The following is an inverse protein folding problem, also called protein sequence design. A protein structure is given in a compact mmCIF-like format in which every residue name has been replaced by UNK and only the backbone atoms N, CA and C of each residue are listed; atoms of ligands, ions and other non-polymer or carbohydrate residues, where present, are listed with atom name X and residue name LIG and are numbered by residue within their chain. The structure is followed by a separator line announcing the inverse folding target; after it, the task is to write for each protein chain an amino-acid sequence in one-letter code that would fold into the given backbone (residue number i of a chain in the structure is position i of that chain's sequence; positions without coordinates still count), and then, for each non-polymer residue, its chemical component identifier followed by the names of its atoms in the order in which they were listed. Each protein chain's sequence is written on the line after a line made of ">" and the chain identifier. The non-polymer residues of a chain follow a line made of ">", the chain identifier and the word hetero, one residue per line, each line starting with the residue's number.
data_IF_754582322419
#
_entry.id   IF_754582322419
#
_cell.length_a   1.000
_cell.length_b   1.000
_cell.length_c   1.000
_cell.angle_alpha   90.00
_cell.angle_beta   90.00
_cell.angle_gamma   90.00
#
_symmetry.space_group_name_H-M   'P 1'
#
loop_
_entity.id
_entity.type
_entity.pdbx_description
1 polymer ?
#
# COMPACT_ATOMS: atom_id res chain seq x y z
N UNK A 1 14.46 -12.92 18.59
CA UNK A 1 13.57 -11.96 17.65
C UNK A 1 11.96 -12.11 18.83
N UNK A 2 12.03 -11.12 19.62
CA UNK A 2 10.61 -11.25 20.76
C UNK A 2 9.48 -11.20 19.96
N UNK A 3 9.47 -10.96 18.54
CA UNK A 3 8.16 -11.21 17.92
C UNK A 3 7.85 -12.76 17.85
N UNK A 4 8.36 -13.64 17.83
CA UNK A 4 8.66 -15.28 17.96
C UNK A 4 7.48 -15.78 19.01
N UNK A 5 8.09 -14.67 20.32
CA UNK A 5 6.68 -15.23 21.00
C UNK A 5 5.40 -14.28 22.08
N UNK A 6 5.17 -14.10 20.71
CA UNK A 6 3.82 -13.27 21.08
C UNK A 6 2.92 -13.88 20.41
N UNK A 7 1.99 -13.84 21.42
CA UNK A 7 0.18 -14.61 21.11
C UNK A 7 0.05 -14.07 20.03
N UNK A 8 -1.25 -14.77 19.17
CA UNK A 8 -2.61 -14.03 18.91
C UNK A 8 -2.77 -12.90 19.97
N UNK A 9 -3.95 -11.62 19.80
CA UNK A 9 -4.05 -10.84 20.08
C UNK A 9 -5.91 -10.94 20.08
N UNK A 10 -6.55 -11.16 20.73
CA UNK A 10 -7.56 -10.93 20.32
C UNK A 10 -8.44 -9.50 20.48
N UNK A 11 -8.17 -9.09 19.25
CA UNK A 11 -8.59 -8.01 18.32
C UNK A 11 -8.47 -8.10 17.05
N UNK A 12 -9.29 -8.66 16.19
CA UNK A 12 -9.24 -8.68 14.70
C UNK A 12 -8.79 -10.04 14.43
N UNK A 13 -7.87 -10.24 15.22
CA UNK A 13 -7.36 -11.24 14.77
C UNK A 13 -8.20 -13.04 14.71
N UNK A 14 -8.77 -12.88 15.43
CA UNK A 14 -10.10 -13.68 15.49
C UNK A 14 -10.60 -13.96 14.06
N UNK A 15 -11.16 -12.91 14.10
CA UNK A 15 -12.00 -12.69 12.79
C UNK A 15 -10.71 -12.99 11.54
N UNK A 16 -9.75 -12.66 11.61
CA UNK A 16 -8.99 -13.42 10.62
C UNK A 16 -8.38 -13.85 10.04
N UNK A 17 -7.88 -15.06 11.45
CA UNK A 17 -6.75 -16.07 11.27
C UNK A 17 -7.24 -17.20 12.30
N UNK A 18 -7.91 -17.04 13.59
CA UNK A 18 -8.23 -18.36 14.38
C UNK A 18 -10.18 -18.58 14.38
N UNK A 19 -10.11 -17.69 14.05
CA UNK A 19 -11.79 -18.42 13.89
C UNK A 19 -12.65 -18.55 12.66
N UNK A 20 -11.47 -17.49 11.50
CA UNK A 20 -11.62 -18.36 10.12
C UNK A 20 -11.84 -19.66 9.60
N UNK A 21 -12.94 -19.98 9.69
CA UNK A 21 -12.80 -21.14 8.97
C UNK A 21 -12.12 -21.84 7.34
N UNK A 22 -12.52 -20.69 6.52
CA UNK A 22 -11.66 -20.63 5.12
C UNK A 22 -10.03 -20.62 5.17
N UNK A 23 -9.38 -19.44 6.72
CA UNK A 23 -7.94 -19.33 6.65
C UNK A 23 -7.57 -19.74 7.09
N UNK A 24 -8.30 -20.83 8.67
CA UNK A 24 -7.54 -22.03 9.23
C UNK A 24 -7.48 -23.08 8.16
N UNK A 25 -8.57 -23.51 7.21
CA UNK A 25 -8.34 -24.32 5.60
C UNK A 25 -6.76 -24.42 5.45
N UNK A 26 -6.25 -23.32 5.14
CA UNK A 26 -5.12 -23.22 4.28
C UNK A 26 -5.73 -22.55 2.79
N UNK A 27 -4.56 -22.73 1.84
CA UNK A 27 -5.20 -22.49 0.55
C UNK A 27 -5.99 -23.55 -0.22
N UNK A 28 -7.10 -23.63 0.06
CA UNK A 28 -7.85 -24.69 -0.83
C UNK A 28 -8.69 -23.91 -1.57
N UNK A 29 -8.58 -24.73 -2.99
CA UNK A 29 -9.55 -24.21 -4.03
C UNK A 29 -10.88 -23.19 -3.81
N UNK A 30 -11.75 -23.67 -2.60
CA UNK A 30 -12.71 -23.18 -1.88
C UNK A 30 -12.22 -21.91 -1.43
N UNK A 31 -11.42 -22.05 -0.38
CA UNK A 31 -10.92 -20.67 0.26
C UNK A 31 -10.65 -19.74 -0.65
N UNK A 32 -9.86 -20.13 -1.81
CA UNK A 32 -9.31 -19.59 -2.99
C UNK A 32 -10.32 -18.44 -2.96
N UNK A 33 -11.80 -19.30 -3.97
CA UNK A 33 -12.76 -18.35 -4.63
C UNK A 33 -13.68 -17.70 -3.42
N UNK A 34 -13.52 -18.31 -2.04
CA UNK A 34 -14.07 -17.27 -1.25
C UNK A 34 -13.60 -16.40 -1.28
N UNK A 35 -12.12 -15.94 -1.09
CA UNK A 35 -11.50 -14.43 -0.95
C UNK A 35 -11.85 -13.85 -1.95
N UNK A 36 -11.68 -14.36 -2.92
CA UNK A 36 -12.19 -13.04 -3.69
C UNK A 36 -13.73 -12.93 -4.18
N UNK A 37 -14.46 -13.43 -3.25
CA UNK A 37 -16.21 -13.15 -3.19
C UNK A 37 -16.55 -12.67 -1.79
N UNK A 38 -15.79 -12.92 -1.06
CA UNK A 38 -16.17 -12.36 0.33
C UNK A 38 -16.59 -11.06 0.43
N UNK A 39 -17.11 -10.19 1.41
CA UNK A 39 -16.93 -8.91 1.86
C UNK A 39 -17.17 -8.84 3.33
N UNK A 40 -16.13 -10.16 4.10
CA UNK A 40 -16.08 -10.34 5.23
C UNK A 40 -15.45 -9.47 6.33
N UNK A 41 -15.82 -8.94 7.38
CA UNK A 41 -14.99 -7.83 8.30
C UNK A 41 -15.38 -6.51 7.24
N UNK A 42 -16.23 -6.13 6.73
CA UNK A 42 -16.44 -4.93 5.56
C UNK A 42 -15.39 -4.36 4.89
N UNK A 43 -15.10 -5.32 4.67
CA UNK A 43 -13.27 -5.38 3.49
C UNK A 43 -13.76 -6.07 2.13
N UNK A 44 -12.91 -5.68 1.23
CA UNK A 44 -12.69 -6.38 -0.11
C UNK A 44 -11.08 -6.44 -0.07
N UNK A 45 -10.67 -7.53 0.46
CA UNK A 45 -9.06 -7.93 0.39
C UNK A 45 -8.64 -9.08 -0.15
N UNK A 46 -8.81 -9.76 -1.09
CA UNK A 46 -8.67 -11.16 -1.38
C UNK A 46 -6.76 -11.18 -1.26
N UNK A 47 -6.31 -10.47 -1.51
CA UNK A 47 -4.67 -10.93 -1.19
C UNK A 47 -4.16 -10.77 0.02
N UNK A 48 -5.09 -10.21 1.00
CA UNK A 48 -4.65 -10.38 2.58
C UNK A 48 -5.46 -12.32 2.91
N UNK A 49 -5.92 -11.73 2.57
CA UNK A 49 -7.00 -13.47 3.03
C UNK A 49 -5.74 -14.75 2.41
N UNK A 50 -5.61 -14.57 1.16
CA UNK A 50 -4.43 -15.46 0.71
C UNK A 50 -3.39 -15.95 1.44
N UNK A 51 -2.37 -14.25 1.95
CA UNK A 51 -1.34 -14.05 2.49
C UNK A 51 -1.90 -15.03 4.16
N UNK A 52 -2.87 -14.68 4.39
CA UNK A 52 -3.17 -15.52 5.87
C UNK A 52 -3.20 -17.23 5.84
N UNK A 53 -3.80 -17.69 4.92
CA UNK A 53 -4.49 -18.94 4.19
C UNK A 53 -2.93 -19.74 4.10
N UNK A 54 -1.88 -19.04 3.38
CA UNK A 54 -0.49 -19.19 2.97
C UNK A 54 0.18 -19.44 4.45
N UNK A 55 0.42 -18.72 5.52
CA UNK A 55 0.84 -18.56 6.91
C UNK A 55 0.48 -19.44 7.24
N UNK A 56 -1.00 -20.28 7.48
CA UNK A 56 -1.14 -20.79 8.14
C UNK A 56 -1.18 -22.85 7.48
N UNK A 57 -1.47 -22.61 5.74
CA UNK A 57 -0.30 -23.98 5.13
C UNK A 57 0.86 -24.00 5.28
N UNK A 58 1.53 -23.22 5.52
CA UNK A 58 2.77 -23.22 6.35
C UNK A 58 3.37 -23.18 7.55
N UNK A 59 3.00 -22.72 8.40
CA UNK A 59 2.94 -22.79 9.88
C UNK A 59 1.86 -23.23 10.90
N UNK A 60 1.01 -23.78 9.97
CA UNK A 60 -0.36 -23.80 11.27
C UNK A 60 -0.72 -22.61 11.92
N UNK A 61 -1.08 -22.27 13.14
CA UNK A 61 -1.64 -21.56 13.65
C UNK A 61 -0.60 -21.08 14.92
N UNK A 62 0.64 -21.24 14.07
CA UNK A 62 1.75 -20.70 15.24
C UNK A 62 1.37 -18.97 14.94
N UNK A 63 1.17 -18.60 16.55
CA UNK A 63 0.93 -17.00 16.10
C UNK A 63 2.59 -16.09 15.75
N UNK A 64 3.31 -16.55 16.32
CA UNK A 64 4.75 -16.29 16.15
C UNK A 64 5.29 -16.22 14.71
N UNK A 65 5.11 -16.70 13.90
CA UNK A 65 5.72 -17.05 12.57
C UNK A 65 4.17 -16.26 11.89
N UNK A 66 3.26 -16.12 11.84
CA UNK A 66 2.32 -15.32 11.34
C UNK A 66 3.13 -13.25 11.85
N UNK A 67 2.91 -12.91 12.60
CA UNK A 67 3.81 -11.71 13.09
C UNK A 67 5.16 -11.66 12.28
N UNK A 68 6.42 -13.01 12.14
CA UNK A 68 7.76 -12.87 11.41
C UNK A 68 7.25 -12.78 9.97
N UNK A 69 6.08 -12.97 9.59
CA UNK A 69 5.62 -13.05 7.96
C UNK A 69 5.43 -10.88 8.46
N UNK A 70 4.76 -10.49 8.98
CA UNK A 70 4.45 -9.13 8.90
C UNK A 70 6.03 -8.46 8.87
N UNK A 71 7.03 -8.26 10.10
CA UNK A 71 8.25 -8.45 10.02
C UNK A 71 9.22 -8.68 8.63
N UNK A 72 8.68 -9.59 8.30
CA UNK A 72 9.78 -9.65 6.85
C UNK A 72 8.98 -9.01 5.83
N UNK A 73 7.93 -8.42 5.38
CA UNK A 73 7.25 -7.76 4.54
C UNK A 73 7.83 -6.39 5.03
N UNK A 74 7.83 -6.17 6.14
CA UNK A 74 8.44 -4.70 6.45
C UNK A 74 9.71 -4.06 6.38
N UNK A 75 10.31 -5.61 6.42
CA UNK A 75 12.01 -5.39 5.98
C UNK A 75 12.19 -5.42 4.92
N UNK A 76 11.70 -6.23 3.63
CA UNK A 76 11.29 -5.79 2.33
C UNK A 76 11.32 -5.14 1.87
N UNK A 77 10.04 -4.37 2.57
CA UNK A 77 9.44 -3.02 2.11
C UNK A 77 10.68 -1.94 2.39
N UNK A 78 11.14 -1.64 3.40
CA UNK A 78 12.38 -0.99 4.03
C UNK A 78 13.58 -1.19 2.67
N UNK A 79 13.52 -2.17 2.47
CA UNK A 79 14.75 -2.31 1.04
C UNK A 79 14.21 -1.75 0.39
N UNK A 80 13.35 -2.21 -0.42
CA UNK A 80 12.61 -1.72 -1.81
C UNK A 80 12.25 -0.33 -1.41
N UNK A 81 12.02 0.43 -1.01
CA UNK A 81 12.21 1.93 -0.19
C UNK A 81 13.70 2.82 -0.39
N UNK A 82 14.63 1.70 0.08
CA UNK A 82 15.52 2.37 0.30
C UNK A 82 16.38 2.46 -1.73
N UNK A 83 16.09 0.84 -2.31
CA UNK A 83 16.67 0.44 -3.57
C UNK A 83 15.72 2.14 -4.26
N UNK A 84 14.67 2.30 -4.43
CA UNK A 84 14.19 2.94 -5.34
C UNK A 84 14.46 4.34 -4.94
N UNK A 85 14.46 5.17 -3.68
CA UNK A 85 14.94 6.58 -3.49
C UNK A 85 16.11 6.54 -3.93
N UNK A 86 17.52 5.63 -3.98
CA UNK A 86 18.70 5.55 -4.48
C UNK A 86 18.57 5.72 -5.83
N UNK A 87 17.78 4.97 -6.70
CA UNK A 87 17.44 5.00 -8.32
C UNK A 87 16.76 6.26 -8.49
N UNK A 88 16.16 6.60 -8.13
CA UNK A 88 15.52 8.52 -8.42
C UNK A 88 16.12 9.17 -8.05
N UNK A 89 17.32 9.32 -6.89
CA UNK A 89 17.90 10.31 -6.88
C UNK A 89 19.51 10.42 -6.54
N UNK A 90 20.09 8.95 -6.79
CA UNK A 90 21.31 8.90 -7.01
C UNK A 90 21.84 9.41 -5.73
N UNK A 91 21.48 9.05 -4.31
CA UNK A 91 21.74 9.72 -3.15
C UNK A 91 21.60 8.55 -1.58
N UNK A 92 22.90 7.76 -2.27
CA UNK A 92 23.07 6.70 -1.45
C UNK A 92 22.39 6.97 0.18
N UNK A 93 23.27 8.02 0.58
CA UNK A 93 23.20 7.81 2.11
C UNK A 93 21.81 8.99 2.81
N UNK A 94 21.20 9.34 1.59
CA UNK A 94 20.12 10.52 2.23
C UNK A 94 19.01 9.21 1.95
N UNK A 95 18.85 8.37 1.04
CA UNK A 95 18.03 7.34 0.81
C UNK A 95 18.16 6.04 2.00
N UNK A 96 19.64 5.59 2.42
CA UNK A 96 19.61 5.39 3.71
C UNK A 96 19.25 5.60 5.03
N UNK A 97 19.24 6.59 5.39
CA UNK A 97 18.42 7.48 6.31
C UNK A 97 16.65 7.50 6.34
N UNK A 98 16.48 7.86 4.92
CA UNK A 98 14.99 7.69 4.94
C UNK A 98 14.17 6.36 5.34
N UNK A 99 15.17 5.04 4.85
CA UNK A 99 14.64 4.13 4.53
C UNK A 99 14.97 3.49 6.23
N UNK A 100 16.22 3.84 6.42
CA UNK A 100 16.23 3.77 7.79
C UNK A 100 15.45 4.49 9.27
N UNK A 101 14.88 5.23 9.02
CA UNK A 101 13.56 6.02 9.35
C UNK A 101 12.26 5.30 9.30
N UNK A 102 12.42 5.29 8.27
CA UNK A 102 11.16 4.27 7.83
C UNK A 102 11.04 2.57 8.70
N UNK A 103 12.10 2.27 8.73
CA UNK A 103 12.38 0.61 9.51
C UNK A 103 12.03 0.90 10.87
N UNK A 104 12.41 1.74 11.89
CA UNK A 104 12.21 2.28 12.57
C UNK A 104 11.31 2.85 13.30
N UNK A 105 10.38 3.46 12.51
CA UNK A 105 9.61 5.03 13.07
C UNK A 105 7.82 3.92 13.78
N UNK A 106 8.02 4.72 15.22
CA UNK A 106 6.99 4.24 15.98
C UNK A 106 5.53 3.99 15.29
N UNK A 107 5.22 4.75 14.34
CA UNK A 107 4.11 4.36 13.17
C UNK A 107 3.55 3.21 13.01
N UNK A 108 4.85 2.52 12.50
CA UNK A 108 4.88 1.35 11.80
C UNK A 108 4.59 -0.01 12.83
N UNK A 109 4.43 0.03 14.17
CA UNK A 109 4.57 -0.97 15.09
C UNK A 109 2.97 -1.47 15.31
N UNK A 110 1.92 -0.63 15.11
CA UNK A 110 0.57 -1.21 14.82
C UNK A 110 0.56 -2.04 13.20
N UNK A 111 1.17 -1.52 12.38
CA UNK A 111 1.11 -2.39 11.01
C UNK A 111 2.07 -3.80 11.14
N UNK A 112 2.85 -3.39 11.78
CA UNK A 112 3.75 -4.91 12.06
C UNK A 112 3.79 -6.34 12.99
N UNK A 113 3.54 -5.27 14.62
CA UNK A 113 3.19 -6.09 15.00
C UNK A 113 1.70 -6.20 15.50
N UNK A 114 0.37 -6.15 14.49
CA UNK A 114 -0.67 -6.45 14.79
C UNK A 114 -0.74 -7.42 13.59
N UNK A 115 -1.45 -8.99 13.73
CA UNK A 115 -1.46 -9.68 12.57
C UNK A 115 -2.53 -9.23 11.87
N UNK A 116 -3.41 -8.86 12.27
CA UNK A 116 -5.08 -8.46 11.41
C UNK A 116 -4.51 -7.20 10.05
N UNK A 117 -3.62 -6.26 10.81
CA UNK A 117 -2.98 -5.27 9.77
C UNK A 117 -2.16 -5.62 8.40
N UNK A 118 -1.64 -7.14 8.54
CA UNK A 118 -1.06 -7.70 7.50
C UNK A 118 -1.48 -7.05 6.05
N UNK A 119 -2.44 -6.52 6.13
CA UNK A 119 -3.00 -6.03 4.79
C UNK A 119 -2.36 -4.30 4.19
N UNK A 120 -1.60 -3.96 5.62
CA UNK A 120 -0.66 -2.75 5.13
C UNK A 120 0.54 -2.53 4.95
N UNK A 121 1.43 -3.81 5.61
CA UNK A 121 2.65 -3.97 4.74
C UNK A 121 2.42 -4.91 3.66
N UNK A 122 1.83 -5.88 3.27
CA UNK A 122 1.45 -6.14 1.71
C UNK A 122 1.11 -5.06 0.66
N UNK A 123 0.29 -3.87 1.10
CA UNK A 123 -0.03 -3.30 0.44
C UNK A 123 1.13 -2.46 -0.16
N UNK A 124 1.79 -1.98 0.92
CA UNK A 124 3.28 -0.94 0.45
C UNK A 124 4.01 -1.69 -0.51
N UNK A 125 3.90 -3.22 0.04
CA UNK A 125 4.85 -3.81 -0.72
C UNK A 125 4.59 -3.98 -2.47
N UNK A 126 3.43 -4.26 -2.52
CA UNK A 126 3.13 -4.24 -4.04
C UNK A 126 3.23 -2.89 -4.95
N UNK A 127 2.65 -2.20 -3.80
CA UNK A 127 3.00 -0.41 -3.57
C UNK A 127 4.48 -0.03 -4.27
N UNK A 128 5.20 -0.72 -3.85
CA UNK A 128 6.70 -0.32 -3.92
C UNK A 128 6.96 -1.09 -5.39
N UNK A 129 6.73 -2.14 -5.45
CA UNK A 129 7.09 -3.07 -6.33
C UNK A 129 6.25 -2.32 -7.88
N UNK A 130 5.06 -1.58 -7.64
CA UNK A 130 4.87 -0.95 -8.84
C UNK A 130 5.73 0.65 -9.35
N UNK A 131 5.96 1.00 -8.08
CA UNK A 131 7.04 2.53 -8.27
C UNK A 131 7.97 2.05 -8.71
N UNK A 132 8.96 0.91 -8.34
CA UNK A 132 10.05 0.08 -9.10
C UNK A 132 9.88 -0.16 -10.26
N UNK A 133 8.30 -0.77 -10.93
CA UNK A 133 8.43 -0.93 -12.22
C UNK A 133 8.32 -0.13 -12.93
N UNK A 134 7.54 1.36 -12.35
CA UNK A 134 7.05 2.64 -13.05
C UNK A 134 8.59 2.84 -13.61
N UNK A 135 9.60 3.19 -12.54
CA UNK A 135 11.23 3.57 -12.51
C UNK A 135 11.74 2.72 -14.39
N UNK A 136 11.58 1.64 -14.07
CA UNK A 136 12.15 0.55 -15.20
C UNK A 136 11.39 0.92 -16.39
N UNK A 137 9.86 1.26 -16.53
CA UNK A 137 9.00 1.94 -17.74
C UNK A 137 9.50 2.78 -18.28
N UNK A 138 9.46 4.29 -17.36
CA UNK A 138 10.34 5.43 -17.67
C UNK A 138 11.47 5.50 -18.71
N UNK A 139 12.79 4.43 -18.21
CA UNK A 139 13.69 4.62 -18.76
C UNK A 139 13.45 3.93 -20.22
N UNK A 140 12.24 2.84 -20.62
CA UNK A 140 11.76 2.73 -22.08
C UNK A 140 11.03 2.12 -21.84
N UNK A 141 9.77 3.26 -22.46
CA UNK A 141 8.54 2.96 -22.38
C UNK A 141 7.46 1.94 -23.39
N UNK A 142 7.83 0.49 -22.83
CA UNK A 142 7.12 -0.34 -23.82
C UNK A 142 5.71 -1.01 -22.64
N UNK A 143 4.77 -1.64 -23.63
CA UNK A 143 3.74 -2.07 -22.54
C UNK A 143 4.05 -3.35 -21.89
N UNK A 144 5.26 -4.25 -22.02
CA UNK A 144 5.77 -5.20 -21.95
C UNK A 144 6.40 -4.75 -20.10
N UNK A 145 6.72 -3.32 -19.95
CA UNK A 145 7.45 -3.04 -18.72
C UNK A 145 6.13 -2.11 -18.49
N UNK A 146 5.09 -1.81 -18.48
CA UNK A 146 3.94 -1.12 -18.19
C UNK A 146 2.86 -2.15 -17.40
N UNK A 147 2.69 -3.36 -17.97
CA UNK A 147 2.27 -4.21 -17.63
C UNK A 147 2.32 -4.76 -15.81
N UNK A 148 3.86 -4.86 -15.54
CA UNK A 148 3.81 -4.94 -14.17
C UNK A 148 3.25 -3.87 -13.02
N UNK A 149 3.89 -2.69 -13.39
CA UNK A 149 2.59 -1.60 -12.77
C UNK A 149 1.50 -1.83 -12.58
N UNK A 150 0.86 -1.73 -13.63
CA UNK A 150 -0.69 -2.39 -13.06
C UNK A 150 -0.88 -3.85 -12.46
N UNK A 151 -0.52 -4.65 -12.84
CA UNK A 151 -0.11 -5.73 -12.19
C UNK A 151 -0.57 -5.77 -10.70
N UNK A 152 0.89 -4.96 -10.25
CA UNK A 152 1.80 -4.97 -8.63
C UNK A 152 0.12 -3.36 -8.00
N UNK A 153 -0.28 -2.57 -8.66
CA UNK A 153 -0.89 -1.45 -7.95
C UNK A 153 -2.62 -2.58 -7.99
N UNK A 154 -3.17 -3.59 -8.83
CA UNK A 154 -4.36 -3.84 -8.79
C UNK A 154 -3.77 -5.04 -7.38
N UNK A 155 -2.84 -5.20 -7.08
CA UNK A 155 -2.52 -6.37 -6.27
C UNK A 155 -2.13 -5.82 -4.95
N UNK A 156 -1.70 -4.28 -5.04
CA UNK A 156 -1.54 -3.79 -3.94
C UNK A 156 -3.18 -2.89 -3.26
N UNK A 157 -4.33 -2.56 -4.41
CA UNK A 157 -5.27 -2.27 -3.59
C UNK A 157 -6.34 -3.40 -3.04
N UNK A 158 -5.84 -4.98 -3.84
CA UNK A 158 -6.39 -5.98 -3.90
C UNK A 158 -6.52 -6.59 -1.91
N UNK A 159 -5.42 -5.90 -2.14
CA UNK A 159 -4.40 -6.21 -0.52
C UNK A 159 -5.11 -5.80 1.03
N UNK A 160 -4.84 -3.77 0.15
CA UNK A 160 -5.53 -2.82 1.17
C UNK A 160 -5.93 -1.49 0.03
N UNK A 161 -7.32 -0.62 -0.07
CA UNK A 161 -7.33 0.05 -0.95
C UNK A 161 -6.83 1.32 -0.15
N UNK A 162 -5.64 1.34 0.43
CA UNK A 162 -5.05 2.36 0.71
C UNK A 162 -4.22 3.22 -0.33
N UNK A 163 -3.66 2.56 -1.56
CA UNK A 163 -2.75 3.31 -2.20
C UNK A 163 -3.80 3.81 -3.86
N UNK A 164 -4.75 4.24 -3.34
CA UNK A 164 -5.78 4.81 -4.64
C UNK A 164 -4.72 5.66 -5.18
N UNK A 165 -4.33 6.31 -4.41
CA UNK A 165 -3.69 8.09 -4.83
C UNK A 165 -2.01 7.45 -5.09
N UNK A 166 -1.82 6.38 -5.69
CA UNK A 166 -0.74 6.30 -5.88
C UNK A 166 -0.86 6.73 -7.96
N UNK A 167 -1.54 7.14 -8.70
CA UNK A 167 -1.29 7.66 -9.69
C UNK A 167 -1.06 9.17 -9.62
N UNK A 168 -1.77 9.99 -8.75
CA UNK A 168 -1.01 10.98 -8.41
C UNK A 168 0.52 11.25 -7.66
N UNK A 169 0.48 10.31 -7.23
CA UNK A 169 2.36 10.23 -6.64
C UNK A 169 3.19 9.89 -7.49
N UNK A 170 2.59 9.12 -8.56
CA UNK A 170 3.66 8.83 -9.75
C UNK A 170 3.48 10.13 -10.84
N UNK A 171 2.42 11.37 -10.79
CA UNK A 171 2.71 12.52 -11.41
C UNK A 171 3.37 13.51 -10.66
N UNK A 172 3.56 13.30 -9.75
CA UNK A 172 4.41 13.87 -8.01
C UNK A 172 5.81 13.21 -8.77
N UNK A 173 6.27 12.50 -8.81
CA UNK A 173 7.43 11.38 -8.97
C UNK A 173 7.72 12.18 -10.89
N UNK A 174 7.51 11.98 -11.73
CA UNK A 174 7.49 12.89 -12.86
C UNK A 174 7.48 14.24 -12.90
N UNK A 175 7.39 15.03 -11.75
CA UNK A 175 7.44 16.19 -11.78
C UNK A 175 9.01 16.30 -10.77
N UNK A 176 8.84 15.84 -10.02
CA UNK A 176 10.20 15.71 -8.66
C UNK A 176 10.57 14.13 -8.88
N UNK A 177 11.65 13.44 -8.46
CA UNK A 177 12.75 14.04 -9.30
C UNK A 177 12.91 13.61 -10.85
N UNK A 178 12.30 13.10 -10.91
CA UNK A 178 12.13 12.36 -12.76
C UNK A 178 12.26 13.50 -13.39
N UNK A 179 12.10 15.05 -13.40
CA UNK A 179 11.68 15.81 -14.23
C UNK A 179 10.89 15.21 -15.81
N UNK A 180 10.18 14.73 -15.50
CA UNK A 180 9.51 14.52 -17.11
C UNK A 180 8.39 15.55 -17.61
N UNK A 181 8.06 16.35 -16.57
CA UNK A 181 7.03 17.41 -16.51
C UNK A 181 7.99 19.16 -17.00
N UNK A 182 9.46 19.39 -16.93
CA UNK A 182 9.77 20.55 -17.02
C UNK A 182 10.15 20.42 -18.27
N UNK A 183 9.54 21.40 -19.14
CA UNK A 183 9.85 21.49 -20.59
C UNK A 183 10.67 22.75 -21.24
N UNK A 184 12.28 22.79 -20.09
CA UNK A 184 12.98 24.07 -20.42
C UNK A 184 14.48 23.49 -20.73
N UNK A 185 14.48 21.94 -21.36
CA UNK A 185 15.87 21.85 -21.94
C UNK A 185 15.92 21.12 -23.30
N UNK A 186 15.25 22.29 -24.01
CA UNK A 186 16.09 22.28 -25.67
C UNK A 186 16.84 22.58 -25.60
N UNK A 187 18.48 21.82 -25.10
CA UNK A 187 19.58 21.66 -25.50
C UNK A 187 19.72 21.04 -26.67
N UNK A 188 19.93 21.56 -27.66
CA UNK A 188 20.66 21.34 -28.65
C UNK A 188 21.78 20.49 -28.28
N UNK A 189 22.06 19.01 -28.08
CA UNK A 189 23.68 18.51 -28.51
C UNK A 189 23.03 17.10 -29.04
N UNK A 190 23.93 16.76 -29.84
CA UNK A 190 24.21 15.51 -31.09
C UNK A 190 23.16 15.05 -31.15
N UNK A 191 22.39 14.97 -32.38
CA UNK A 191 21.81 13.96 -33.17
C UNK A 191 20.78 12.47 -32.91
N UNK A 192 20.84 12.69 -31.72
CA UNK A 192 19.33 11.92 -30.88
C UNK A 192 18.32 12.93 -30.31
N UNK A 193 17.38 12.79 -31.07
CA UNK A 193 16.13 13.14 -30.56
C UNK A 193 15.13 12.16 -29.72
N UNK A 194 15.80 11.97 -28.29
CA UNK A 194 15.23 11.80 -27.04
C UNK A 194 14.13 12.40 -27.29
N UNK A 195 12.86 12.15 -27.58
CA UNK A 195 11.78 12.31 -27.72
C UNK A 195 11.57 12.86 -26.10
N UNK A 196 11.25 13.81 -25.15
CA UNK A 196 10.65 13.81 -24.20
C UNK A 196 8.99 13.71 -24.60
N UNK A 197 8.39 12.96 -23.58
CA UNK A 197 7.25 12.59 -23.54
C UNK A 197 6.15 13.73 -23.55
N UNK A 198 5.26 14.07 -23.98
CA UNK A 198 4.13 15.37 -23.94
C UNK A 198 3.04 15.63 -22.79
N UNK A 199 3.06 16.63 -22.14
CA UNK A 199 2.46 16.34 -20.93
C UNK A 199 1.07 15.65 -20.81
N UNK A 200 0.53 15.68 -22.34
CA UNK A 200 -0.58 14.73 -22.25
C UNK A 200 -0.16 13.35 -22.36
N UNK A 201 0.48 13.05 -22.51
CA UNK A 201 1.25 11.55 -22.94
C UNK A 201 1.60 11.22 -21.26
N UNK A 202 2.04 11.97 -20.31
CA UNK A 202 2.03 11.53 -18.94
C UNK A 202 1.22 11.16 -18.35
N UNK A 203 -0.41 12.45 -18.27
CA UNK A 203 -1.69 11.91 -17.83
C UNK A 203 -2.15 10.62 -18.74
N UNK A 204 -2.19 10.74 -20.20
CA UNK A 204 -2.92 9.28 -20.58
C UNK A 204 -2.32 8.22 -20.42
N UNK A 205 -0.87 8.21 -19.58
CA UNK A 205 -0.72 6.95 -18.98
C UNK A 205 -1.15 6.58 -18.24
N UNK A 206 -1.22 7.50 -17.13
CA UNK A 206 -2.09 6.78 -16.06
C UNK A 206 -3.36 6.80 -15.71
N UNK A 207 -3.89 6.95 -16.85
CA UNK A 207 -5.52 6.53 -17.36
C UNK A 207 -5.92 5.40 -16.80
N UNK A 208 -5.40 4.14 -17.06
CA UNK A 208 -5.39 2.75 -16.76
C UNK A 208 -5.15 2.82 -15.51
N UNK A 209 -4.17 3.47 -14.44
CA UNK A 209 -4.26 3.00 -13.42
C UNK A 209 -5.32 4.35 -12.63
N UNK A 210 -5.68 5.26 -12.49
CA UNK A 210 -6.66 5.78 -12.32
C UNK A 210 -8.29 5.37 -12.36
N UNK A 211 -8.61 4.53 -13.87
CA UNK A 211 -9.32 3.95 -13.49
C UNK A 211 -9.51 2.55 -12.74
N UNK A 212 -9.10 1.75 -12.80
CA UNK A 212 -8.57 0.63 -11.08
C UNK A 212 -8.90 1.56 -10.01
N UNK A 213 -7.86 2.67 -10.11
CA UNK A 213 -8.62 3.58 -8.66
C UNK A 213 -9.96 3.47 -8.28
N UNK A 214 -10.46 3.97 -9.27
CA UNK A 214 -11.80 4.42 -9.08
C UNK A 214 -12.91 3.28 -9.35
N UNK A 215 -12.23 1.91 -9.53
CA UNK A 215 -13.57 0.90 -9.36
C UNK A 215 -12.74 0.50 -7.91
N UNK A 216 -11.73 0.25 -7.30
CA UNK A 216 -11.18 -0.04 -6.26
C UNK A 216 -12.32 1.13 -4.89
N UNK A 217 -12.22 2.56 -5.39
CA UNK A 217 -12.97 3.41 -4.18
C UNK A 217 -14.27 2.67 -4.20
N UNK A 218 -14.87 2.63 -5.87
CA UNK A 218 -16.86 2.15 -5.77
C UNK A 218 -16.90 1.05 -4.57
N UNK A 219 -16.15 -0.22 -4.87
CA UNK A 219 -15.94 -0.99 -4.34
C UNK A 219 -16.15 -0.81 -3.23
N UNK A 220 -15.33 -0.27 -2.17
CA UNK A 220 -14.54 0.26 -0.82
C UNK A 220 -15.64 0.92 -0.96
N UNK A 221 -16.84 1.90 -0.80
CA UNK A 221 -17.62 2.72 -0.04
C UNK A 221 -18.75 2.48 -0.23
N UNK A 222 -19.13 1.13 -1.33
CA UNK A 222 -20.89 0.38 -1.02
C UNK A 222 -20.16 -0.98 0.14
N UNK A 223 -18.93 -1.60 0.27
CA UNK A 223 -18.81 -2.27 1.36
C UNK A 223 -18.81 -1.76 2.67
N UNK A 224 -18.11 -0.60 2.69
CA UNK A 224 -18.49 0.14 4.00
C UNK A 224 -19.51 0.90 4.31
N UNK A 225 -20.14 0.78 3.68
CA UNK A 225 -21.89 1.34 3.12
C UNK A 225 -22.62 0.52 4.03
N UNK A 226 -22.84 -0.85 3.54
CA UNK A 226 -23.41 -2.33 3.67
C UNK A 226 -22.56 -2.57 5.02
N UNK A 227 -21.29 -1.84 5.16
CA UNK A 227 -21.16 -2.61 6.95
C UNK A 227 -21.04 -1.88 8.37
N UNK A 228 -21.75 -0.63 7.48
CA UNK A 228 -22.24 0.55 8.70
C UNK A 228 -21.48 1.68 8.95
N UNK A 229 -20.09 1.26 8.56
CA UNK A 229 -19.17 2.30 8.89
C UNK A 229 -19.03 3.59 8.11
N UNK A 230 -20.46 3.73 7.45
CA UNK A 230 -20.58 5.27 6.75
C UNK A 230 -21.13 5.77 7.54
N UNK A 231 -21.36 6.51 8.52
CA UNK A 231 -22.47 7.10 9.17
C UNK A 231 -23.12 8.05 8.23
N UNK A 232 -24.58 8.61 8.67
CA UNK A 232 -25.35 9.06 7.77
C UNK A 232 -24.99 10.98 7.43
N UNK A 233 -25.28 11.34 6.84
CA UNK A 233 -25.49 12.87 6.93
C UNK A 233 -25.87 13.84 7.94
N UNK A 234 -27.23 12.87 8.38
CA UNK A 234 -28.01 13.69 9.77
C UNK A 234 -27.19 13.59 10.77
N UNK A 235 -26.14 12.61 11.21
CA UNK A 235 -25.96 12.63 12.24
C UNK A 235 -24.11 13.06 12.42
N UNK A 236 -23.79 12.84 10.73
CA UNK A 236 -22.42 13.68 10.67
C UNK A 236 -22.35 14.64 9.64
N UNK A 237 -22.64 15.67 10.33
CA UNK A 237 -23.21 17.29 8.75
C UNK A 237 -21.75 17.11 8.35
N UNK A 238 -21.71 17.47 7.02
CA UNK A 238 -20.76 18.07 6.13
C UNK A 238 -19.58 18.63 6.86
N UNK A 239 -19.59 19.18 7.41
CA UNK A 239 -18.85 20.64 8.17
C UNK A 239 -17.84 20.02 9.43
N UNK A 240 -18.88 19.08 10.05
CA UNK A 240 -18.00 18.39 10.99
C UNK A 240 -17.06 17.39 10.53
N UNK A 241 -17.66 16.30 9.33
CA UNK A 241 -16.17 15.86 8.67
C UNK A 241 -15.37 16.43 7.90
N UNK A 242 -15.05 17.57 7.87
CA UNK A 242 -14.35 18.84 7.24
C UNK A 242 -13.47 19.18 8.38
N UNK A 243 -14.10 19.30 9.10
CA UNK A 243 -13.62 19.79 10.60
C UNK A 243 -12.68 18.73 10.75
N UNK A 244 -12.94 17.30 11.49
CA UNK A 244 -12.48 16.09 11.93
C UNK A 244 -11.19 15.67 11.02
N UNK A 245 -11.73 15.73 9.58
CA UNK A 245 -11.05 15.37 8.66
C UNK A 245 -9.26 16.67 8.66
N UNK A 246 -9.68 17.81 9.39
CA UNK A 246 -8.47 18.21 8.94
C UNK A 246 -7.67 18.42 9.99
N UNK A 247 -8.54 18.01 11.41
CA UNK A 247 -7.48 18.22 12.54
C UNK A 247 -7.34 16.79 12.69
N UNK A 248 -7.79 15.48 12.10
CA UNK A 248 -6.74 14.56 11.82
C UNK A 248 -5.36 14.50 10.83
N UNK A 249 -5.48 14.87 9.79
CA UNK A 249 -4.55 15.51 8.94
C UNK A 249 -3.16 16.30 9.86
N UNK A 250 -3.70 17.55 10.07
CA UNK A 250 -2.73 18.35 11.35
C UNK A 250 -2.01 17.14 12.42
N UNK A 251 -3.05 16.25 12.98
CA UNK A 251 -2.60 15.20 14.12
C UNK A 251 -1.92 14.08 13.84
N UNK A 252 -2.16 13.30 12.62
CA UNK A 252 -1.11 12.28 11.92
C UNK A 252 0.25 13.48 11.96
N UNK A 253 0.54 14.35 10.98
CA UNK A 253 1.54 15.13 10.73
C UNK A 253 2.34 14.86 11.95
N UNK A 254 1.77 15.90 12.91
CA UNK A 254 2.54 15.50 13.98
C UNK A 254 3.02 14.90 15.02
N UNK A 255 2.04 13.61 14.74
CA UNK A 255 2.54 12.40 15.00
C UNK A 255 3.65 11.46 14.44
N UNK A 256 3.82 11.86 13.39
CA UNK A 256 5.15 11.21 11.99
C UNK A 256 6.03 12.55 12.66
N UNK A 257 5.91 13.53 13.15
CA UNK A 257 7.36 14.14 13.13
C UNK A 257 7.72 13.99 14.98
N UNK A 258 6.62 13.97 15.84
CA UNK A 258 7.10 13.27 16.95
C UNK A 258 6.10 12.98 17.59
N UNK A 259 6.51 10.95 17.58
CA UNK A 259 5.66 10.24 17.77
C UNK A 259 5.40 9.62 19.93
N UNK A 260 4.68 10.64 19.97
CA UNK A 260 4.69 10.78 21.49
C UNK A 260 2.77 10.17 21.85
N UNK A 261 2.32 9.61 22.89
CA UNK A 261 0.97 9.27 23.19
C UNK A 261 0.46 8.40 22.11
N UNK A 262 0.92 7.81 21.82
CA UNK A 262 0.33 6.73 20.23
C UNK A 262 -0.13 5.55 21.20
N UNK A 263 -1.60 5.46 20.63
CA UNK A 263 -2.88 5.00 20.69
C UNK A 263 -3.28 4.02 19.75
N UNK A 264 -3.74 2.74 19.89
CA UNK A 264 -4.17 1.82 19.46
C UNK A 264 -5.21 2.08 18.15
N UNK A 265 -6.50 3.33 18.83
CA UNK A 265 -6.98 3.96 18.07
C UNK A 265 -7.31 5.12 18.19
N UNK A 266 -7.37 6.57 16.99
CA UNK A 266 -7.46 7.52 17.56
C UNK A 266 -8.83 7.94 16.83
#
# INVERSE_FOLDING_TARGET
>A
MQVVSFEFINYDTDRYVYENHYVMAGLTKKGIGWAFTTLYASNWHPVTWLSHMLDVELFGLKSGFHHLSNVFFHSVNTLLLFWILARMNGEIWKSGLVAALFAIHPLHVQSVAWIAERKDVLSTFFGLLAIGSYLRYVKCPKIGRYLPILIFFVLSLMSKPMLVTLPFVLLLIDYWPLKRLNFKMLSYSDGNESQMPSKVFLIVEKIPLFLVSSVSCMITLSVQQDGGAVGSLALYPLHLRIVNALVSYASYIGKMIWPVNLAVIY
#
